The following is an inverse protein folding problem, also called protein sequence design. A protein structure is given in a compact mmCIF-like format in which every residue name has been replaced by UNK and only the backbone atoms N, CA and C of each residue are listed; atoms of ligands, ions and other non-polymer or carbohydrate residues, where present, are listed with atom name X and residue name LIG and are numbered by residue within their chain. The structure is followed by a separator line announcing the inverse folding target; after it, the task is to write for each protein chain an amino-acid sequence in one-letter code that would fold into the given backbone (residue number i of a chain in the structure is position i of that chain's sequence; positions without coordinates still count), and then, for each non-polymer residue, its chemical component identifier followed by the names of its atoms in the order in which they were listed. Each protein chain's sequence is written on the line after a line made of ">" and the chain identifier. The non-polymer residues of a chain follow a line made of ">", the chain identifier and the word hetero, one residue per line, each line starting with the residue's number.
data_IF_344295735474
#
_entry.id   IF_344295735474
#
_cell.length_a   1.000
_cell.length_b   1.000
_cell.length_c   1.000
_cell.angle_alpha   90.00
_cell.angle_beta   90.00
_cell.angle_gamma   90.00
#
_symmetry.space_group_name_H-M   'P 1'
#
loop_
_entity.id
_entity.type
_entity.pdbx_description
1 polymer ?
#
# COMPACT_ATOMS: atom_id res chain seq x y z
N UNK A 1 9.11 -9.04 17.09
CA UNK A 1 8.40 -9.96 17.27
C UNK A 1 9.72 -11.13 16.33
N UNK A 2 9.45 -12.40 16.93
CA UNK A 2 9.77 -13.87 16.27
C UNK A 2 9.03 -14.92 15.61
N UNK A 3 7.89 -14.33 15.87
CA UNK A 3 6.54 -15.01 15.33
C UNK A 3 6.06 -14.88 14.43
N UNK A 4 6.13 -16.55 13.87
CA UNK A 4 6.05 -16.78 12.46
C UNK A 4 4.48 -16.58 12.29
N UNK A 5 4.24 -16.06 11.36
CA UNK A 5 2.94 -16.12 10.63
C UNK A 5 2.43 -17.13 9.65
N UNK A 6 0.89 -17.37 9.62
CA UNK A 6 1.59 -18.46 8.13
C UNK A 6 0.79 -17.15 7.27
N UNK A 7 0.91 -18.02 6.21
CA UNK A 7 0.55 -16.55 5.14
C UNK A 7 -0.59 -16.18 4.87
N UNK A 8 -2.14 -17.27 5.55
CA UNK A 8 -3.36 -16.76 5.30
C UNK A 8 -3.64 -15.91 6.47
N UNK A 9 -3.09 -15.95 7.72
CA UNK A 9 -2.79 -14.95 8.51
C UNK A 9 -2.35 -13.47 8.49
N UNK A 10 -1.92 -13.28 7.63
CA UNK A 10 -1.06 -11.97 6.94
C UNK A 10 -2.23 -11.35 6.04
N UNK A 11 -2.09 -10.16 6.29
CA UNK A 11 -2.49 -9.35 4.99
C UNK A 11 -3.28 -9.52 4.09
N UNK A 12 -1.99 -9.37 3.24
CA UNK A 12 -1.95 -10.30 1.59
C UNK A 12 -2.83 -11.70 2.15
N UNK A 13 -2.58 -12.56 2.75
CA UNK A 13 -2.94 -13.54 2.60
C UNK A 13 -4.43 -13.89 2.68
N UNK A 14 -5.25 -13.28 3.56
CA UNK A 14 -6.37 -12.75 3.62
C UNK A 14 -7.17 -12.31 2.68
N UNK A 15 -6.38 -11.47 1.96
CA UNK A 15 -7.11 -10.58 0.79
C UNK A 15 -7.10 -11.73 -0.34
N UNK A 16 -6.19 -12.44 -0.62
CA UNK A 16 -5.58 -13.51 -1.26
C UNK A 16 -7.08 -14.43 -1.44
N UNK A 17 -7.47 -14.90 -0.19
CA UNK A 17 -8.33 -15.62 0.11
C UNK A 17 -9.48 -15.43 -0.33
N UNK A 18 -10.05 -14.09 0.15
CA UNK A 18 -11.62 -13.57 -0.01
C UNK A 18 -11.57 -13.24 -1.54
N UNK A 19 -10.47 -12.78 -1.84
CA UNK A 19 -10.77 -12.33 -3.50
C UNK A 19 -9.83 -12.77 -4.51
N UNK A 20 -9.16 -13.87 -4.17
CA UNK A 20 -8.02 -14.69 -5.16
C UNK A 20 -6.97 -13.99 -5.83
N UNK A 21 -6.72 -14.21 -6.82
CA UNK A 21 -5.66 -13.50 -7.42
C UNK A 21 -5.85 -12.58 -8.14
N UNK A 22 -4.99 -11.38 -7.78
CA UNK A 22 -5.24 -10.06 -8.58
C UNK A 22 -5.00 -10.12 -10.22
N UNK A 23 -5.26 -8.95 -10.99
CA UNK A 23 -4.96 -9.25 -11.95
C UNK A 23 -3.66 -8.45 -12.45
N UNK A 24 -3.00 -7.67 -11.56
CA UNK A 24 -1.63 -7.42 -12.06
C UNK A 24 -1.53 -6.74 -10.70
N UNK A 25 -0.22 -6.44 -10.21
CA UNK A 25 0.63 -6.68 -8.87
C UNK A 25 1.62 -5.48 -9.60
N UNK A 26 1.70 -4.18 -8.77
CA UNK A 26 3.50 -3.51 -9.04
C UNK A 26 3.71 -3.42 -7.57
N UNK A 27 4.78 -3.92 -7.98
CA UNK A 27 6.07 -4.60 -6.95
C UNK A 27 7.13 -3.41 -6.99
N UNK A 28 7.40 -2.31 -5.52
CA UNK A 28 7.85 -1.54 -5.36
C UNK A 28 8.78 -1.69 -4.15
N UNK A 29 9.83 -2.37 -4.09
CA UNK A 29 10.52 -2.67 -2.67
C UNK A 29 11.32 -1.72 -2.91
N UNK A 30 11.95 -0.75 -4.04
CA UNK A 30 13.24 -0.13 -2.93
C UNK A 30 13.15 1.33 -3.87
N UNK A 31 11.85 1.72 -3.88
CA UNK A 31 11.37 3.23 -3.79
C UNK A 31 12.18 4.29 -3.08
N UNK A 32 12.76 5.29 -3.13
CA UNK A 32 13.33 6.06 -2.20
C UNK A 32 11.89 6.61 -2.07
N UNK A 33 12.04 7.04 -0.54
CA UNK A 33 11.59 7.72 0.46
C UNK A 33 10.10 7.47 0.63
N UNK A 34 10.29 5.82 0.16
CA UNK A 34 8.65 5.15 0.26
C UNK A 34 9.08 3.85 1.39
N UNK A 35 8.06 3.08 1.83
CA UNK A 35 8.26 1.66 2.31
C UNK A 35 8.40 1.07 1.57
N UNK A 36 9.02 0.02 1.27
CA UNK A 36 8.66 -1.19 0.25
C UNK A 36 6.87 -1.08 0.22
N UNK A 37 6.52 -1.14 -0.85
CA UNK A 37 5.03 -1.41 -1.29
C UNK A 37 4.47 -2.21 -2.58
N UNK A 38 3.57 -2.99 -2.25
CA UNK A 38 2.91 -3.18 -3.61
C UNK A 38 1.73 -2.98 -3.49
N UNK A 39 1.35 -2.80 -4.85
CA UNK A 39 -0.30 -2.32 -5.01
C UNK A 39 -0.71 -3.70 -6.29
N UNK A 40 -2.07 -4.17 -5.62
CA UNK A 40 -2.94 -5.14 -5.80
C UNK A 40 -3.85 -4.46 -6.75
N UNK A 41 -4.05 -5.12 -8.08
CA UNK A 41 -5.16 -4.26 -8.98
C UNK A 41 -6.18 -5.55 -9.24
N UNK A 42 -7.38 -5.13 -8.96
CA UNK A 42 -8.33 -6.51 -9.39
C UNK A 42 -9.21 -5.43 -10.37
N UNK A 43 -9.83 -5.63 -11.44
CA UNK A 43 -10.40 -5.35 -12.23
C UNK A 43 -11.86 -5.77 -12.00
N UNK A 44 -12.31 -6.43 -11.84
CA UNK A 44 -13.68 -6.65 -11.55
C UNK A 44 -13.39 -7.64 -10.38
N UNK A 45 -14.55 -7.29 -8.94
CA UNK A 45 -15.09 -8.19 -8.10
C UNK A 45 -15.90 -8.20 -7.71
N UNK A 46 -16.96 -9.11 -7.87
CA UNK A 46 -18.40 -9.03 -8.15
C UNK A 46 -18.95 -8.23 -8.78
N UNK A 47 -19.83 -7.65 -8.06
CA UNK A 47 -20.31 -5.84 -8.89
C UNK A 47 -19.41 -4.98 -9.20
N UNK A 48 -18.02 -5.00 -8.44
CA UNK A 48 -17.36 -4.16 -8.70
C UNK A 48 -15.79 -3.62 -9.43
N UNK A 49 -16.01 -2.53 -10.22
CA UNK A 49 -14.39 -2.51 -11.32
C UNK A 49 -13.46 -2.09 -10.14
N UNK A 50 -12.41 -2.37 -10.96
CA UNK A 50 -11.50 -0.99 -10.56
C UNK A 50 -10.87 -0.87 -9.42
N UNK A 51 -10.87 -1.81 -8.64
CA UNK A 51 -10.97 -1.86 -6.97
C UNK A 51 -9.20 -2.35 -6.98
N UNK A 52 -8.62 -1.67 -5.63
CA UNK A 52 -7.29 -1.86 -5.58
C UNK A 52 -6.99 -1.68 -4.31
N UNK A 53 -5.70 -2.92 -4.16
CA UNK A 53 -5.44 -2.53 -2.19
C UNK A 53 -3.63 -2.13 -2.71
N UNK A 54 -3.71 -1.69 -1.63
CA UNK A 54 -2.16 -1.54 -1.26
C UNK A 54 -1.46 -1.84 -0.02
N UNK A 55 -0.43 -2.35 -0.27
CA UNK A 55 -0.03 -3.28 0.92
C UNK A 55 1.47 -2.52 1.33
N UNK A 56 1.81 -2.15 2.28
CA UNK A 56 3.06 -1.86 2.36
C UNK A 56 3.93 -2.24 3.80
N UNK A 57 5.04 -2.09 3.92
CA UNK A 57 6.32 -2.42 5.09
C UNK A 57 6.72 -1.82 5.87
N UNK A 58 6.14 -1.47 6.86
CA UNK A 58 6.35 -0.27 7.37
C UNK A 58 7.23 -0.49 8.37
N UNK A 59 7.38 -1.74 8.81
CA UNK A 59 8.65 -2.44 9.63
C UNK A 59 9.52 -3.58 9.02
N UNK A 60 10.54 -3.00 8.70
CA UNK A 60 11.37 -3.50 7.95
C UNK A 60 11.62 -5.07 8.39
N UNK A 61 12.09 -4.61 9.67
CA UNK A 61 12.96 -6.18 10.41
C UNK A 61 11.50 -6.65 10.65
N UNK A 62 10.32 -7.16 10.07
CA UNK A 62 9.33 -7.88 10.16
C UNK A 62 9.29 -8.79 8.80
N UNK A 63 9.48 -7.81 7.72
CA UNK A 63 9.62 -8.66 6.71
C UNK A 63 8.37 -9.02 6.23
N UNK A 64 6.83 -7.76 6.62
CA UNK A 64 5.49 -8.45 6.23
C UNK A 64 5.26 -7.36 5.83
N UNK A 65 3.99 -7.53 5.10
CA UNK A 65 3.46 -6.34 4.31
C UNK A 65 2.07 -6.41 5.25
N UNK A 66 1.50 -5.18 5.44
CA UNK A 66 0.16 -4.97 5.67
C UNK A 66 -0.51 -4.24 4.83
N UNK A 67 -1.83 -4.43 5.25
CA UNK A 67 -3.16 -3.11 4.31
C UNK A 67 -2.51 -1.97 4.66
N UNK A 68 -2.17 -1.23 3.60
CA UNK A 68 -1.99 0.40 4.00
C UNK A 68 -3.77 1.04 3.51
N UNK A 69 -4.05 0.64 2.65
CA UNK A 69 -5.38 1.28 2.19
C UNK A 69 -6.01 0.56 1.28
N UNK A 70 -7.69 0.39 0.97
CA UNK A 70 -7.85 -0.05 0.17
C UNK A 70 -8.97 0.80 -0.62
N UNK A 71 -9.75 0.83 -1.59
CA UNK A 71 -10.19 1.41 -2.57
C UNK A 71 -12.39 0.56 -2.42
N UNK A 72 -11.60 -0.61 -2.46
CA UNK A 72 -13.25 -1.69 -2.15
C UNK A 72 -13.76 -1.26 -1.13
N UNK A 73 -15.07 -0.97 -0.94
CA UNK A 73 -16.06 -0.50 0.10
C UNK A 73 -16.04 -1.94 1.25
N UNK A 74 -15.72 -1.71 2.38
CA UNK A 74 -15.76 -2.31 3.38
C UNK A 74 -14.23 -2.74 3.69
N UNK A 75 -13.61 -2.96 2.79
CA UNK A 75 -12.21 -2.55 3.25
C UNK A 75 -11.58 -1.07 4.00
N UNK A 76 -10.36 -1.52 4.68
CA UNK A 76 -9.64 -0.40 4.96
C UNK A 76 -9.45 0.41 4.05
N UNK A 77 -10.12 1.86 4.69
CA UNK A 77 -9.46 2.80 3.79
C UNK A 77 -8.77 3.84 4.69
N UNK A 78 -7.32 4.29 4.02
CA UNK A 78 -6.72 5.28 4.50
C UNK A 78 -6.73 6.42 4.03
N UNK A 79 -7.51 7.75 3.95
CA UNK A 79 -6.99 8.62 3.10
C UNK A 79 -5.71 9.60 3.41
N UNK A 80 -4.84 9.01 4.18
CA UNK A 80 -3.83 9.61 4.50
C UNK A 80 -2.84 8.64 4.01
N UNK A 81 -2.83 7.72 3.19
CA UNK A 81 -1.64 6.31 2.70
C UNK A 81 -1.10 6.90 2.17
N UNK A 82 -1.03 8.36 1.53
CA UNK A 82 0.66 8.62 0.56
C UNK A 82 1.24 9.23 2.01
N UNK A 83 1.06 9.75 2.62
CA UNK A 83 1.67 10.46 3.78
C UNK A 83 2.76 9.06 4.06
N UNK A 84 1.57 8.08 4.88
CA UNK A 84 1.98 7.17 5.91
C UNK A 84 3.16 6.36 4.70
N UNK A 85 2.71 6.45 3.93
CA UNK A 85 3.48 5.42 2.60
C UNK A 85 5.13 5.78 2.62
N UNK A 86 5.43 7.29 2.43
CA UNK A 86 5.93 8.47 2.04
C UNK A 86 7.43 8.94 3.67
N UNK A 87 6.77 7.90 4.89
CA UNK A 87 7.16 8.47 6.04
C UNK A 87 8.77 8.00 6.39
N UNK A 88 9.57 7.56 5.13
CA UNK A 88 10.23 6.49 5.52
C UNK A 88 11.32 7.31 6.07
N UNK A 89 12.00 8.14 5.22
CA UNK A 89 12.81 8.74 5.51
C UNK A 89 12.88 10.27 5.92
N UNK A 90 11.52 10.74 6.76
CA UNK A 90 11.30 11.87 7.03
C UNK A 90 10.88 11.98 8.62
N UNK A 91 11.42 11.10 9.57
CA UNK A 91 10.51 11.45 10.58
C UNK A 91 9.95 12.57 11.31
N UNK A 92 11.07 13.09 11.36
CA UNK A 92 10.97 14.61 11.81
C UNK A 92 10.64 15.49 11.78
N UNK A 93 10.27 15.57 10.36
CA UNK A 93 10.09 16.84 9.27
C UNK A 93 8.77 16.27 8.27
N UNK A 94 8.71 15.15 8.66
CA UNK A 94 7.22 14.92 7.93
C UNK A 94 6.55 16.24 7.81
N UNK A 95 5.96 17.12 9.22
CA UNK A 95 4.61 17.93 9.30
C UNK A 95 5.33 18.68 8.02
N UNK A 96 6.35 19.13 7.85
CA UNK A 96 6.52 19.96 6.83
C UNK A 96 6.73 20.29 5.79
N UNK A 97 7.03 18.61 5.53
CA UNK A 97 7.14 17.91 3.95
C UNK A 97 5.78 18.11 3.52
N UNK A 98 4.85 17.75 4.41
CA UNK A 98 3.37 17.41 4.14
C UNK A 98 2.90 19.01 3.61
N UNK A 99 3.06 20.18 3.88
CA UNK A 99 2.67 21.36 3.83
C UNK A 99 3.47 21.76 2.42
N UNK A 100 4.15 21.01 1.92
CA UNK A 100 4.90 21.41 0.74
C UNK A 100 4.05 21.31 -0.59
N UNK A 101 4.15 22.39 -1.44
CA UNK A 101 2.74 21.69 -2.95
C UNK A 101 3.63 20.82 -3.11
N UNK A 102 5.00 20.31 -3.15
CA UNK A 102 5.42 19.58 -4.00
C UNK A 102 5.12 18.04 -3.35
N UNK A 103 4.13 18.36 -2.27
CA UNK A 103 3.40 17.01 -2.38
C UNK A 103 3.63 16.21 -3.57
N UNK A 104 2.84 16.96 -4.29
CA UNK A 104 1.95 15.88 -5.38
C UNK A 104 3.38 15.42 -6.34
N UNK A 105 4.60 15.90 -6.23
CA UNK A 105 5.42 15.02 -6.54
C UNK A 105 5.78 13.71 -6.44
N UNK A 106 6.38 13.31 -4.85
CA UNK A 106 6.82 12.49 -4.33
C UNK A 106 5.65 11.38 -3.92
N UNK A 107 4.23 12.18 -4.08
CA UNK A 107 3.05 11.25 -4.07
C UNK A 107 2.81 10.94 -5.75
N UNK A 108 3.01 11.62 -6.65
CA UNK A 108 2.75 11.12 -7.68
C UNK A 108 3.26 9.83 -8.29
N UNK A 109 4.54 9.28 -7.92
CA UNK A 109 4.72 7.94 -8.38
C UNK A 109 3.70 7.04 -8.22
N UNK A 110 4.03 6.87 -6.44
CA UNK A 110 2.77 5.92 -5.88
C UNK A 110 1.27 6.09 -6.37
N UNK A 111 0.67 7.23 -6.52
CA UNK A 111 -0.34 7.64 -7.16
C UNK A 111 -0.83 6.98 -8.45
N UNK A 112 1.03 7.03 -9.32
CA UNK A 112 0.35 6.80 -10.52
C UNK A 112 0.11 5.49 -10.66
N UNK A 113 1.01 4.59 -9.94
CA UNK A 113 0.83 3.51 -9.68
C UNK A 113 -0.09 2.37 -9.48
N UNK A 114 -0.84 3.99 -8.18
CA UNK A 114 -2.06 3.29 -7.97
C UNK A 114 -3.27 3.24 -9.07
N UNK A 115 -3.46 4.49 -9.52
CA UNK A 115 -4.32 4.45 -10.74
C UNK A 115 -4.20 3.38 -11.49
N UNK A 116 -2.64 3.71 -12.16
CA UNK A 116 -2.18 3.11 -13.69
C UNK A 116 -1.57 1.88 -13.02
N UNK A 117 -1.90 0.89 -12.63
CA UNK A 117 -0.83 0.19 -12.19
C UNK A 117 0.12 -0.60 -13.12
#
# INVERSE_FOLDING_TARGET
>A
STKVRRGYETDMGRTFLKYGPPNTITDRPNEPSAYPYQIWHYYKIGKFNNKRFIFYMPDLGSNEYTTLHSTLQGEYFNRNWKTDLHRRNTPGRSVDNMQNPNDSQWGSNSNTFFVNP
#
